data_IF_258184677108
#
_entry.id   IF_258184677108
#
_cell.length_a   1.000
_cell.length_b   1.000
_cell.length_c   1.000
_cell.angle_alpha   90.00
_cell.angle_beta   90.00
_cell.angle_gamma   90.00
#
_symmetry.space_group_name_H-M   'P 1'
#
loop_
_entity.id
_entity.type
_entity.pdbx_description
1 polymer ?
#
# COMPACT_ATOMS: atom_id res chain seq x y z
N UNK A 1 -66.72 33.43 34.26
CA UNK A 1 -66.07 34.86 34.07
C UNK A 1 -64.32 33.68 33.18
N UNK A 2 -64.78 33.64 31.54
CA UNK A 2 -63.91 34.65 30.91
C UNK A 2 -62.32 34.72 30.79
N UNK A 3 -62.16 33.72 29.51
CA UNK A 3 -62.08 34.33 28.08
C UNK A 3 -60.40 35.10 27.96
N UNK A 4 -59.32 34.84 27.29
CA UNK A 4 -59.00 35.92 26.29
C UNK A 4 -57.48 35.79 26.99
N UNK A 5 -56.54 36.63 26.39
CA UNK A 5 -56.27 36.14 24.98
C UNK A 5 -54.10 36.95 25.06
N UNK A 6 -53.67 35.95 24.29
CA UNK A 6 -52.41 36.43 23.43
C UNK A 6 -51.38 36.83 23.81
N UNK A 7 -50.51 36.99 23.03
CA UNK A 7 -50.40 36.74 21.21
C UNK A 7 -48.50 36.84 21.28
N UNK A 8 -47.76 36.24 20.33
CA UNK A 8 -46.30 36.21 20.22
C UNK A 8 -45.31 35.11 20.23
N UNK A 9 -45.43 34.18 19.01
CA UNK A 9 -44.28 33.92 18.04
C UNK A 9 -43.84 34.51 17.37
N UNK A 10 -42.49 34.89 17.56
CA UNK A 10 -41.75 35.43 16.65
C UNK A 10 -40.89 34.37 15.83
N UNK A 11 -40.53 34.06 14.75
CA UNK A 11 -40.09 33.50 14.42
C UNK A 11 -38.52 33.99 14.36
N UNK A 12 -37.55 33.22 14.13
CA UNK A 12 -36.03 33.72 14.22
C UNK A 12 -35.59 32.41 13.01
N UNK A 13 -35.26 33.09 12.22
CA UNK A 13 -34.01 32.00 11.16
C UNK A 13 -32.49 32.56 11.66
N UNK A 14 -32.30 31.27 11.07
CA UNK A 14 -30.41 31.67 11.04
C UNK A 14 -29.79 31.30 12.35
N UNK A 15 -29.19 30.24 12.37
CA UNK A 15 -28.22 29.66 11.06
C UNK A 15 -27.69 27.71 11.36
N UNK A 16 -27.61 26.91 10.68
CA UNK A 16 -27.26 25.65 10.48
C UNK A 16 -25.44 25.70 10.33
N UNK A 17 -25.19 25.43 11.64
CA UNK A 17 -23.69 25.47 11.72
C UNK A 17 -23.44 23.80 11.36
N UNK A 18 -22.94 24.08 10.34
CA UNK A 18 -22.34 22.57 9.34
C UNK A 18 -20.75 22.36 10.32
N UNK A 19 -20.92 21.39 11.46
CA UNK A 19 -19.90 20.94 11.68
C UNK A 19 -19.13 20.09 11.17
N UNK A 20 -18.00 20.83 9.85
CA UNK A 20 -17.34 19.26 9.27
C UNK A 20 -16.60 19.13 9.93
N UNK A 21 -16.62 17.79 10.57
CA UNK A 21 -15.35 17.06 10.67
C UNK A 21 -14.35 16.37 9.93
N UNK A 22 -13.58 17.48 9.47
CA UNK A 22 -11.94 17.28 8.93
C UNK A 22 -11.25 16.13 9.45
N UNK A 23 -11.49 14.74 8.87
CA UNK A 23 -10.67 13.73 9.30
C UNK A 23 -9.03 13.94 9.08
N UNK A 24 -8.32 14.41 9.60
CA UNK A 24 -6.82 14.66 8.93
C UNK A 24 -6.01 13.18 9.66
N UNK A 25 -6.19 12.49 8.20
CA UNK A 25 -5.26 11.95 8.79
C UNK A 25 -3.51 11.95 8.17
N UNK A 26 -2.98 12.66 9.30
CA UNK A 26 -1.13 13.04 9.27
C UNK A 26 -0.55 11.95 9.43
N UNK A 27 0.05 11.57 8.03
CA UNK A 27 0.88 10.31 7.72
C UNK A 27 2.09 11.22 8.63
N UNK A 28 2.44 10.63 9.41
CA UNK A 28 3.69 11.42 10.26
C UNK A 28 4.69 10.01 9.88
N UNK A 29 6.17 10.04 9.28
CA UNK A 29 7.21 10.01 9.86
C UNK A 29 7.75 8.77 10.24
N UNK A 30 8.12 7.50 9.50
CA UNK A 30 8.30 6.57 10.29
C UNK A 30 9.90 6.52 10.25
N UNK A 31 10.29 7.08 11.65
CA UNK A 31 11.27 6.73 12.18
C UNK A 31 11.67 5.65 13.17
N UNK A 32 11.55 4.43 12.87
CA UNK A 32 12.28 3.35 13.59
C UNK A 32 12.10 2.44 11.51
N UNK A 33 13.94 1.80 12.21
CA UNK A 33 13.63 0.82 10.80
C UNK A 33 12.71 0.13 11.32
N UNK A 34 11.87 0.11 11.01
CA UNK A 34 10.69 -0.93 10.90
C UNK A 34 10.93 -2.70 9.99
N UNK A 35 12.05 -3.25 10.88
CA UNK A 35 12.22 -4.57 10.04
C UNK A 35 11.12 -5.18 9.21
N UNK A 36 11.06 -4.93 7.75
CA UNK A 36 10.03 -5.47 7.05
C UNK A 36 9.89 -7.22 7.64
N UNK A 37 8.33 -7.48 8.00
CA UNK A 37 7.69 -8.50 8.60
C UNK A 37 7.99 -9.84 7.64
N UNK A 38 8.43 -10.87 7.81
CA UNK A 38 9.15 -11.72 7.34
C UNK A 38 7.53 -12.32 6.17
N UNK A 39 8.00 -12.08 4.98
CA UNK A 39 6.81 -13.08 3.89
C UNK A 39 7.33 -14.32 2.91
N UNK A 40 6.62 -14.99 3.06
CA UNK A 40 6.86 -16.11 2.21
C UNK A 40 5.86 -16.25 1.44
N UNK A 41 6.58 -16.13 0.40
CA UNK A 41 5.32 -16.69 -1.07
C UNK A 41 5.34 -17.78 -1.73
N UNK A 42 4.55 -18.19 -1.94
CA UNK A 42 4.10 -19.72 -2.40
C UNK A 42 3.47 -19.79 -3.51
N UNK A 43 3.20 -20.68 -4.79
CA UNK A 43 2.56 -21.08 -5.81
C UNK A 43 2.31 -22.04 -5.64
N UNK A 44 1.07 -22.54 -6.06
CA UNK A 44 0.61 -23.96 -6.08
C UNK A 44 -1.13 -24.09 -6.93
N UNK A 45 -1.90 -24.65 -6.04
CA UNK A 45 -3.37 -24.92 -6.50
C UNK A 45 -4.13 -25.07 -4.94
N UNK A 46 -5.61 -24.56 -5.51
CA UNK A 46 -6.66 -24.86 -4.40
C UNK A 46 -7.50 -25.06 -5.41
N UNK A 47 -7.83 -26.36 -5.21
CA UNK A 47 -9.22 -27.45 -6.03
C UNK A 47 -8.46 -27.34 -7.31
N UNK A 48 -7.01 -27.32 -7.81
CA UNK A 48 -6.59 -27.44 -9.44
C UNK A 48 -6.65 -26.01 -9.34
N UNK A 49 -7.12 -24.94 -9.11
CA UNK A 49 -6.91 -23.91 -9.58
C UNK A 49 -5.71 -22.78 -9.42
N UNK A 50 -4.65 -21.98 -10.14
CA UNK A 50 -3.51 -21.64 -9.70
C UNK A 50 -3.91 -20.57 -8.90
N UNK A 51 -3.07 -20.78 -7.64
CA UNK A 51 -2.92 -19.27 -6.98
C UNK A 51 -1.57 -19.57 -6.72
N UNK A 52 -1.77 -17.76 -6.10
CA UNK A 52 -0.02 -17.16 -5.43
C UNK A 52 -0.80 -17.12 -3.39
N UNK A 53 -0.20 -17.60 -2.76
CA UNK A 53 -0.11 -17.03 -1.20
C UNK A 53 0.68 -16.37 -0.80
N UNK A 54 0.75 -14.84 -0.49
CA UNK A 54 1.91 -14.31 0.54
C UNK A 54 1.29 -14.73 2.04
N UNK A 55 2.14 -15.12 2.66
CA UNK A 55 2.03 -15.47 4.38
C UNK A 55 2.89 -14.31 4.64
N UNK A 56 2.44 -13.42 6.00
CA UNK A 56 3.25 -12.53 6.67
C UNK A 56 3.39 -12.96 8.17
N UNK A 57 4.28 -13.37 8.69
CA UNK A 57 4.36 -13.44 9.69
C UNK A 57 4.87 -12.58 10.74
N UNK A 58 3.76 -11.90 11.84
CA UNK A 58 4.11 -11.27 12.71
C UNK A 58 4.51 -11.80 13.90
N UNK A 59 5.49 -11.96 14.58
CA UNK A 59 6.50 -12.63 15.20
C UNK A 59 5.93 -11.60 16.56
N UNK A 60 5.63 -10.05 16.53
CA UNK A 60 5.70 -9.10 18.00
C UNK A 60 4.37 -9.70 18.13
N UNK A 61 3.25 -10.50 17.58
CA UNK A 61 2.07 -10.64 17.88
C UNK A 61 1.52 -11.86 18.01
N UNK A 62 2.26 -13.08 17.40
CA UNK A 62 2.05 -14.15 17.53
C UNK A 62 1.23 -14.53 16.40
N UNK A 63 1.18 -13.84 14.97
CA UNK A 63 -0.01 -13.51 14.32
C UNK A 63 0.60 -14.21 12.98
N UNK A 64 -0.21 -14.45 12.03
CA UNK A 64 -0.31 -14.42 10.64
C UNK A 64 -0.97 -14.08 9.98
N UNK A 65 -0.91 -13.37 8.83
CA UNK A 65 -2.10 -12.53 7.81
C UNK A 65 -1.29 -12.79 6.12
N UNK A 66 -1.68 -12.11 5.36
CA UNK A 66 -1.25 -11.68 3.91
C UNK A 66 -2.89 -11.81 2.95
N UNK A 67 -2.29 -12.54 2.03
CA UNK A 67 -2.56 -12.03 0.58
C UNK A 67 -3.06 -13.66 0.05
N UNK A 68 -4.19 -13.91 -0.68
CA UNK A 68 -4.21 -14.97 -1.88
C UNK A 68 -4.82 -13.94 -2.88
N UNK A 69 -3.90 -14.44 -3.75
CA UNK A 69 -3.80 -13.90 -5.52
C UNK A 69 -4.36 -15.28 -6.53
N UNK A 70 -5.47 -14.87 -6.81
CA UNK A 70 -5.71 -15.65 -7.86
C UNK A 70 -4.95 -15.53 -9.36
N UNK A 71 -5.09 -16.53 -10.77
CA UNK A 71 -4.34 -16.24 -11.54
C UNK A 71 -6.06 -15.75 -12.63
N UNK A 72 -7.22 -16.19 -12.41
CA UNK A 72 -8.68 -15.88 -12.36
C UNK A 72 -8.90 -14.32 -12.47
N UNK A 73 -8.98 -14.18 -11.10
CA UNK A 73 -9.54 -12.69 -11.13
C UNK A 73 -8.63 -11.42 -10.66
N UNK A 74 -7.47 -12.13 -11.09
CA UNK A 74 -5.88 -11.18 -10.70
C UNK A 74 -6.17 -10.40 -9.59
N UNK A 75 -6.79 -10.63 -8.86
CA UNK A 75 -7.00 -9.39 -7.53
C UNK A 75 -6.27 -10.19 -6.25
N UNK A 76 -5.78 -9.35 -5.51
CA UNK A 76 -5.54 -9.71 -4.44
C UNK A 76 -6.41 -9.44 -3.11
N UNK A 77 -6.75 -11.08 -2.38
CA UNK A 77 -7.80 -10.81 -1.23
C UNK A 77 -7.00 -10.99 0.32
N UNK A 78 -7.43 -9.86 0.87
CA UNK A 78 -6.66 -9.92 1.85
C UNK A 78 -7.25 -10.95 2.86
N UNK A 79 -6.09 -11.42 3.22
CA UNK A 79 -6.39 -12.80 5.09
C UNK A 79 -6.03 -12.38 5.62
N UNK A 80 -7.27 -12.56 6.88
CA UNK A 80 -7.38 -11.78 8.43
C UNK A 80 -6.19 -12.06 9.00
N UNK A 81 -5.89 -11.27 10.00
CA UNK A 81 -5.06 -11.73 10.89
C UNK A 81 -5.51 -12.49 11.63
N UNK A 82 -5.01 -13.59 12.24
CA UNK A 82 -5.14 -14.31 12.72
C UNK A 82 -4.22 -15.04 13.41
N UNK A 83 -4.23 -15.58 14.92
CA UNK A 83 -3.42 -16.15 16.07
C UNK A 83 -2.68 -17.39 15.09
N UNK A 84 -1.21 -17.75 15.69
CA UNK A 84 -0.48 -18.69 14.47
C UNK A 84 0.32 -19.51 16.20
N UNK A 85 0.79 -20.92 15.65
CA UNK A 85 1.24 -21.41 16.63
C UNK A 85 1.82 -22.44 15.54
N UNK A 86 2.96 -23.08 15.45
CA UNK A 86 4.00 -24.04 14.86
C UNK A 86 3.66 -25.82 14.83
N UNK A 87 2.81 -25.64 16.20
CA UNK A 87 2.11 -27.03 16.28
C UNK A 87 0.78 -27.16 15.58
N UNK A 88 -0.15 -26.30 15.40
CA UNK A 88 -1.37 -25.97 15.18
C UNK A 88 -1.76 -26.07 14.18
N UNK A 89 -2.69 -26.67 13.50
CA UNK A 89 -3.40 -26.01 12.22
C UNK A 89 -3.83 -24.39 11.82
N UNK A 90 -2.91 -24.02 11.38
CA UNK A 90 -3.88 -22.56 10.62
C UNK A 90 -4.97 -22.62 10.14
N UNK A 91 -5.98 -21.60 10.79
CA UNK A 91 -7.41 -21.50 9.88
C UNK A 91 -7.45 -19.98 9.79
N UNK A 92 -7.57 -19.34 8.61
CA UNK A 92 -7.21 -18.09 8.23
C UNK A 92 -8.38 -17.86 7.39
N UNK A 93 -9.13 -16.73 7.77
CA UNK A 93 -10.12 -16.27 6.59
C UNK A 93 -9.48 -15.67 5.53
N UNK A 94 -10.25 -15.75 4.10
CA UNK A 94 -10.09 -14.90 3.02
C UNK A 94 -11.32 -14.00 2.67
N UNK A 95 -10.71 -12.55 2.77
CA UNK A 95 -11.74 -11.23 3.06
C UNK A 95 -12.31 -10.94 1.86
N UNK A 96 -13.29 -11.66 1.22
CA UNK A 96 -13.76 -10.60 -0.43
C UNK A 96 -14.30 -9.22 -0.07
N UNK A 97 -14.88 -9.18 -1.51
CA UNK A 97 -15.54 -7.66 -0.97
C UNK A 97 -17.06 -7.65 -0.13
N UNK A 98 -17.17 -7.04 0.61
CA UNK A 98 -16.39 -6.03 1.40
C UNK A 98 -15.83 -5.93 2.42
N UNK A 99 -14.67 -6.70 2.45
CA UNK A 99 -14.05 -7.50 4.09
C UNK A 99 -14.82 -8.60 4.51
N UNK A 100 -15.58 -8.67 4.37
CA UNK A 100 -16.41 -10.48 4.41
C UNK A 100 -15.12 -11.35 4.30
N UNK A 101 -15.53 -12.43 5.46
CA UNK A 101 -15.06 -13.83 5.16
C UNK A 101 -16.07 -14.46 3.91
N UNK A 102 -15.11 -14.73 2.82
CA UNK A 102 -16.10 -15.42 1.53
C UNK A 102 -15.09 -16.83 1.64
N UNK A 103 -14.34 -17.47 2.09
CA UNK A 103 -13.54 -18.77 2.10
C UNK A 103 -12.17 -18.74 4.03
N UNK A 104 -12.24 -19.98 3.98
CA UNK A 104 -11.49 -19.96 5.17
C UNK A 104 -10.24 -20.99 4.40
N UNK A 105 -8.58 -20.61 4.93
CA UNK A 105 -7.87 -21.44 4.60
C UNK A 105 -7.16 -22.22 5.96
N UNK A 106 -7.90 -23.92 5.79
CA UNK A 106 -7.16 -25.08 6.63
C UNK A 106 -5.87 -25.36 6.26
N UNK A 107 -4.87 -24.78 7.15
CA UNK A 107 -3.32 -25.04 6.21
C UNK A 107 -3.30 -26.34 8.06
N UNK A 108 -2.42 -27.39 6.89
CA UNK A 108 -1.42 -28.17 8.36
C UNK A 108 -0.76 -27.42 9.38
N UNK A 109 -0.04 -28.00 10.42
CA UNK A 109 0.67 -27.40 11.04
C UNK A 109 2.15 -27.26 10.39
N UNK A 110 3.04 -25.90 10.62
CA UNK A 110 3.84 -25.93 9.10
C UNK A 110 4.54 -24.58 10.22
N UNK A 111 5.96 -24.50 10.16
CA UNK A 111 7.04 -23.87 10.37
C UNK A 111 6.72 -22.33 9.59
N UNK A 112 6.98 -21.26 9.75
CA UNK A 112 6.88 -20.20 8.86
C UNK A 112 7.94 -20.03 7.82
N UNK A 113 7.37 -19.75 6.64
CA UNK A 113 8.41 -20.28 5.53
C UNK A 113 8.08 -21.43 5.13
N UNK A 114 7.51 -22.77 5.43
CA UNK A 114 7.89 -24.17 5.28
C UNK A 114 8.00 -24.25 3.73
N UNK A 115 8.96 -25.17 3.33
CA UNK A 115 8.94 -25.51 1.59
C UNK A 115 7.75 -25.70 0.89
N UNK A 116 6.71 -26.59 1.93
CA UNK A 116 5.77 -27.35 1.60
C UNK A 116 4.09 -27.03 2.44
N UNK A 117 3.01 -26.19 1.83
CA UNK A 117 1.79 -26.05 2.49
C UNK A 117 0.73 -26.78 1.83
N UNK A 118 0.03 -27.21 2.86
CA UNK A 118 -1.26 -28.50 2.54
C UNK A 118 -1.79 -27.93 3.36
N UNK A 119 -3.14 -28.23 2.65
CA UNK A 119 -4.68 -27.92 3.84
C UNK A 119 -5.48 -28.26 2.58
N UNK A 120 -6.70 -27.60 3.59
CA UNK A 120 -8.18 -27.19 2.73
C UNK A 120 -8.53 -25.63 2.69
N UNK A 121 -8.59 -25.55 1.03
CA UNK A 121 -9.77 -24.28 1.09
C UNK A 121 -11.13 -24.76 1.67
N UNK A 122 -12.01 -23.88 2.37
CA UNK A 122 -13.18 -23.95 2.52
C UNK A 122 -14.02 -22.69 2.54
N UNK A 123 -15.18 -22.91 1.23
CA UNK A 123 -16.52 -21.78 1.11
C UNK A 123 -17.10 -21.55 2.32
N UNK A 124 -17.66 -20.34 2.47
CA UNK A 124 -18.19 -20.28 3.74
C UNK A 124 -19.44 -20.18 3.33
N UNK A 125 -20.09 -20.25 2.01
CA UNK A 125 -21.36 -20.41 1.88
C UNK A 125 -21.81 -21.39 1.17
N UNK A 126 -20.98 -22.12 0.50
CA UNK A 126 -21.18 -23.38 -0.23
C UNK A 126 -20.90 -24.37 0.73
N UNK A 127 -19.81 -24.36 1.74
CA UNK A 127 -19.52 -24.96 2.55
C UNK A 127 -18.50 -26.89 1.70
N UNK A 128 -17.96 -26.49 0.55
CA UNK A 128 -17.33 -26.69 -0.39
C UNK A 128 -16.36 -26.87 0.39
N UNK A 129 -15.00 -28.29 0.13
CA UNK A 129 -13.72 -28.19 0.54
C UNK A 129 -13.01 -28.60 -0.42
N UNK A 130 -12.18 -28.09 -1.10
CA UNK A 130 -10.57 -27.87 -2.36
C UNK A 130 -9.49 -28.06 -1.87
N UNK A 131 -8.57 -29.11 -2.30
CA UNK A 131 -7.56 -29.07 -1.94
C UNK A 131 -6.50 -28.56 -1.85
N UNK A 132 -5.70 -27.83 -0.62
CA UNK A 132 -4.55 -26.73 -0.71
C UNK A 132 -3.38 -27.79 -1.03
N UNK A 133 -2.31 -27.14 -1.85
CA UNK A 133 -1.35 -27.65 -2.13
C UNK A 133 0.22 -26.68 -2.91
N UNK A 134 0.31 -26.07 -1.94
CA UNK A 134 1.29 -25.27 -1.93
C UNK A 134 2.87 -25.35 -2.02
N UNK A 135 3.90 -24.78 -2.86
CA UNK A 135 5.05 -24.64 -2.78
C UNK A 135 5.89 -23.42 -2.25
N UNK A 136 6.91 -22.89 -1.71
CA UNK A 136 7.56 -21.79 -1.49
C UNK A 136 8.47 -21.48 -2.45
N UNK A 137 8.28 -20.48 -2.94
CA UNK A 137 8.39 -19.52 -4.29
C UNK A 137 9.80 -19.10 -3.23
N UNK A 138 9.69 -17.76 -2.94
CA UNK A 138 10.69 -17.12 -1.87
C UNK A 138 10.29 -16.58 -0.68
N UNK A 139 11.33 -16.52 0.46
CA UNK A 139 11.37 -16.19 1.94
C UNK A 139 11.89 -14.74 1.24
N UNK A 140 11.15 -13.65 2.28
CA UNK A 140 11.92 -12.54 2.38
C UNK A 140 11.37 -12.50 3.79
N UNK A 141 12.86 -12.19 4.39
CA UNK A 141 13.05 -11.91 5.36
C UNK A 141 14.19 -10.98 6.36
N UNK A 142 14.55 -9.95 7.41
CA UNK A 142 14.98 -9.02 7.56
C UNK A 142 16.40 -9.56 8.27
N UNK A 143 16.38 -11.48 8.52
CA UNK A 143 17.32 -11.52 9.23
C UNK A 143 18.36 -11.81 8.38
N UNK A 144 19.63 -11.44 8.90
CA UNK A 144 21.01 -11.26 8.19
C UNK A 144 20.97 -12.65 7.47
N UNK A 145 21.07 -13.88 8.83
CA UNK A 145 21.40 -14.67 8.02
C UNK A 145 20.79 -15.60 6.43
N UNK A 146 19.59 -14.53 6.54
CA UNK A 146 18.69 -15.42 5.44
C UNK A 146 19.20 -14.42 3.97
N UNK A 147 19.15 -14.82 2.70
CA UNK A 147 19.33 -14.66 1.61
C UNK A 147 18.25 -14.73 0.72
N UNK A 148 17.99 -13.97 -0.02
CA UNK A 148 16.65 -14.15 -1.24
C UNK A 148 16.95 -12.94 -2.47
N UNK A 149 16.20 -13.88 -3.38
CA UNK A 149 16.14 -13.59 -5.16
C UNK A 149 14.67 -13.60 -5.54
N UNK A 150 13.84 -12.88 -5.79
CA UNK A 150 13.06 -12.89 -6.13
C UNK A 150 11.57 -12.43 -6.42
N UNK A 151 10.76 -12.52 -7.38
CA UNK A 151 9.81 -11.10 -7.07
C UNK A 151 8.48 -11.97 -6.18
N UNK A 152 7.61 -10.35 -5.58
CA UNK A 152 7.28 -9.79 -4.68
C UNK A 152 5.89 -9.24 -5.14
N UNK A 153 4.68 -9.92 -5.48
CA UNK A 153 3.66 -9.01 -5.24
C UNK A 153 3.46 -7.59 -4.52
N UNK A 154 2.67 -6.82 -5.16
CA UNK A 154 2.69 -5.14 -4.24
C UNK A 154 1.36 -5.02 -4.04
N UNK A 155 0.90 -4.33 -2.80
CA UNK A 155 -0.40 -4.22 -2.81
C UNK A 155 -0.64 -2.47 -2.32
N UNK A 156 -1.61 -1.69 -2.53
CA UNK A 156 -2.95 -2.54 -3.34
C UNK A 156 -2.47 -2.43 -5.00
N UNK A 157 -3.83 -2.96 -5.55
CA UNK A 157 -3.91 -3.13 -6.86
C UNK A 157 -5.26 -2.05 -7.33
N UNK A 158 -4.96 -1.73 -8.68
CA UNK A 158 -5.98 -1.36 -9.28
C UNK A 158 -7.03 -1.69 -9.90
N UNK A 159 -7.63 -1.19 -10.73
CA UNK A 159 -8.58 -2.27 -11.60
C UNK A 159 -7.85 -2.66 -13.02
N UNK A 160 -6.91 -2.19 -13.24
CA UNK A 160 -6.56 -1.98 -14.26
C UNK A 160 -5.03 -2.70 -14.45
N UNK A 161 -4.18 -2.63 -13.17
CA UNK A 161 -2.66 -3.03 -13.51
C UNK A 161 -2.35 -4.09 -11.81
N UNK A 162 -1.97 -4.77 -11.42
CA UNK A 162 -1.18 -5.01 -10.53
C UNK A 162 0.35 -4.90 -10.80
N UNK A 163 0.94 -4.87 -10.20
CA UNK A 163 2.59 -4.82 -9.57
C UNK A 163 3.11 -5.73 -8.82
N UNK A 164 4.24 -6.00 -9.61
CA UNK A 164 5.43 -7.04 -8.78
C UNK A 164 7.21 -5.92 -8.36
N UNK A 165 7.28 -6.40 -7.56
CA UNK A 165 8.60 -6.03 -7.61
C UNK A 165 9.52 -7.10 -7.69
N UNK A 166 11.05 -7.10 -8.22
CA UNK A 166 12.01 -8.12 -8.13
C UNK A 166 12.71 -7.87 -7.20
N UNK A 167 13.03 -8.30 -5.97
CA UNK A 167 13.69 -8.03 -4.57
C UNK A 167 14.77 -9.24 -4.38
N UNK A 168 15.97 -8.63 -3.99
CA UNK A 168 17.13 -9.17 -3.25
C UNK A 168 17.85 -8.61 -2.33
N UNK A 169 18.38 -9.80 -1.49
CA UNK A 169 19.34 -9.75 -0.78
C UNK A 169 20.37 -10.43 -0.22
N UNK A 170 21.42 -10.44 -0.16
CA UNK A 170 22.86 -11.39 0.07
C UNK A 170 23.16 -11.40 1.33
N UNK A 171 23.17 -12.72 1.85
CA UNK A 171 23.73 -13.14 3.21
C UNK A 171 24.37 -11.82 3.99
N UNK A 172 24.52 -11.63 5.19
CA UNK A 172 25.25 -10.75 6.06
C UNK A 172 24.47 -8.78 5.42
N UNK A 173 23.54 -8.67 4.37
CA UNK A 173 23.18 -7.67 4.14
C UNK A 173 21.42 -7.46 5.11
N UNK A 174 21.49 -5.92 5.45
CA UNK A 174 20.81 -5.72 6.53
C UNK A 174 19.76 -5.53 6.23
N UNK A 175 19.06 -5.39 4.70
CA UNK A 175 17.80 -4.93 4.06
C UNK A 175 17.78 -5.36 2.77
N UNK A 176 16.77 -5.59 2.03
CA UNK A 176 16.91 -6.07 0.62
C UNK A 176 16.89 -4.97 -0.14
N UNK A 177 17.09 -4.95 -1.64
CA UNK A 177 16.86 -3.85 -2.72
C UNK A 177 15.89 -4.32 -3.32
N UNK A 178 15.04 -3.21 -4.58
CA UNK A 178 14.47 -3.47 -5.15
C UNK A 178 15.28 -3.23 -6.58
N UNK A 179 15.50 -3.80 -7.97
CA UNK A 179 16.16 -3.39 -8.75
C UNK A 179 15.00 -3.55 -10.02
N UNK A 180 14.28 -4.16 -9.85
CA UNK A 180 12.83 -3.91 -10.89
C UNK A 180 11.62 -3.91 -10.24
N UNK A 181 10.54 -3.72 -11.23
CA UNK A 181 9.35 -3.08 -10.80
C UNK A 181 8.84 -3.21 -12.32
N UNK A 182 7.87 -4.83 -12.19
CA UNK A 182 6.97 -4.82 -13.68
C UNK A 182 5.13 -4.76 -12.98
N UNK A 183 5.19 -3.88 -14.08
CA UNK A 183 3.74 -3.49 -14.19
C UNK A 183 3.07 -4.61 -15.37
N UNK A 184 1.76 -5.12 -14.45
CA UNK A 184 1.35 -5.92 -15.49
C UNK A 184 -0.51 -5.91 -15.80
N UNK A 185 -1.01 -5.82 -17.09
CA UNK A 185 -1.98 -5.75 -17.12
C UNK A 185 -3.16 -6.32 -16.46
N UNK A 186 -4.06 -6.27 -15.99
CA UNK A 186 -5.31 -7.15 -14.95
C UNK A 186 -5.81 -7.97 -15.62
N UNK A 187 -6.86 -7.34 -17.34
CA UNK A 187 -7.20 -7.81 -17.79
C UNK A 187 -6.57 -8.83 -18.39
N UNK A 188 -5.47 -9.56 -18.74
CA UNK A 188 -4.30 -10.54 -19.42
C UNK A 188 -3.73 -11.16 -18.80
N UNK A 189 -3.44 -10.33 -17.33
CA UNK A 189 -1.81 -10.47 -16.63
C UNK A 189 -0.72 -11.03 -17.15
N UNK A 190 -0.04 -10.02 -18.45
CA UNK A 190 0.58 -9.97 -19.21
C UNK A 190 1.44 -8.89 -18.56
N UNK A 191 2.97 -8.63 -18.61
CA UNK A 191 3.28 -7.34 -18.33
C UNK A 191 3.10 -6.05 -19.13
N UNK A 192 3.11 -5.32 -19.00
CA UNK A 192 3.12 -3.95 -20.00
C UNK A 192 3.82 -2.70 -19.76
N UNK A 193 5.09 -3.07 -19.03
CA UNK A 193 6.04 -2.25 -18.08
C UNK A 193 6.75 -2.92 -18.19
N UNK A 194 8.13 -2.67 -17.96
CA UNK A 194 9.29 -3.05 -17.19
C UNK A 194 10.43 -2.07 -16.49
N UNK A 195 10.33 -1.55 -15.38
CA UNK A 195 11.06 -0.48 -15.05
C UNK A 195 12.55 -0.95 -14.28
N UNK A 196 14.00 -0.78 -14.78
CA UNK A 196 14.96 -1.90 -14.35
C UNK A 196 15.94 -1.15 -14.03
N UNK A 197 16.87 -0.98 -13.71
CA UNK A 197 18.07 -0.48 -13.17
C UNK A 197 18.15 0.55 -11.90
N UNK A 198 16.47 -0.09 -11.39
CA UNK A 198 16.66 0.45 -9.67
C UNK A 198 17.41 0.05 -8.56
N UNK A 199 17.50 1.06 -7.63
CA UNK A 199 18.29 1.05 -6.38
C UNK A 199 17.15 1.61 -5.56
N UNK A 200 16.75 0.48 -4.99
CA UNK A 200 15.43 0.74 -3.92
C UNK A 200 14.89 -0.02 -2.53
N UNK A 201 15.12 0.82 -1.52
CA UNK A 201 14.63 -0.14 -0.43
C UNK A 201 13.64 -0.57 -0.45
N UNK A 202 13.62 -2.09 -0.06
CA UNK A 202 13.02 -2.92 -0.16
C UNK A 202 12.03 -3.02 1.22
N UNK A 203 10.54 -3.20 1.27
CA UNK A 203 9.70 -2.81 2.66
C UNK A 203 8.58 -3.82 2.26
N UNK A 204 9.07 -5.34 1.80
CA UNK A 204 7.77 -6.30 1.38
C UNK A 204 7.10 -5.72 0.69
N UNK A 205 5.77 -5.87 0.88
CA UNK A 205 4.23 -5.55 -0.13
C UNK A 205 4.22 -4.30 0.17
N UNK A 206 4.53 -3.81 0.72
CA UNK A 206 4.65 -2.20 0.85
C UNK A 206 5.80 -1.08 0.26
N UNK A 207 6.57 -1.73 -0.72
CA UNK A 207 7.75 -1.49 -1.16
C UNK A 207 6.94 -0.21 -2.58
N UNK A 208 6.17 -0.35 -3.12
CA UNK A 208 5.41 0.88 -3.54
C UNK A 208 4.01 1.05 -2.70
N UNK A 209 4.66 3.13 -2.33
CA UNK A 209 3.48 3.15 -2.40
C UNK A 209 2.41 3.96 -3.21
N UNK A 210 1.32 3.13 -3.54
CA UNK A 210 0.14 3.88 -4.28
C UNK A 210 -0.70 4.44 -4.15
N UNK A 211 -0.75 5.49 -5.35
CA UNK A 211 -2.23 6.50 -5.15
C UNK A 211 -2.66 6.84 -6.26
N UNK A 212 -3.84 7.25 -6.49
CA UNK A 212 -3.68 8.21 -8.07
C UNK A 212 -3.42 9.84 -8.07
N UNK A 213 -2.07 9.94 -8.10
CA UNK A 213 -1.16 11.21 -7.83
C UNK A 213 -1.71 12.67 -8.68
N UNK A 214 -2.06 12.40 -10.51
CA UNK A 214 -2.45 13.06 -11.04
C UNK A 214 -4.27 13.34 -11.68
N UNK A 215 -4.61 12.41 -10.49
CA UNK A 215 -6.42 12.34 -10.71
C UNK A 215 -7.47 11.71 -11.99
N UNK A 216 -6.62 11.02 -12.63
CA UNK A 216 -6.83 10.29 -13.87
C UNK A 216 -7.83 8.95 -13.78
N UNK A 217 -7.65 8.54 -12.48
CA UNK A 217 -8.54 7.06 -12.74
C UNK A 217 -7.49 6.14 -12.16
N UNK A 218 -6.44 6.15 -12.17
CA UNK A 218 -5.48 5.22 -12.71
C UNK A 218 -3.72 5.46 -11.50
N UNK A 219 -3.65 4.61 -10.88
CA UNK A 219 -2.61 4.28 -9.56
C UNK A 219 -1.66 4.92 -10.06
N UNK A 220 -1.08 6.13 -9.35
CA UNK A 220 0.56 6.04 -9.52
C UNK A 220 1.39 5.66 -8.35
N UNK A 221 2.40 5.60 -8.28
CA UNK A 221 3.56 5.19 -6.74
C UNK A 221 4.53 5.57 -6.88
N UNK A 222 4.80 5.96 -5.72
CA UNK A 222 6.45 6.58 -5.34
C UNK A 222 6.78 5.28 -4.22
N UNK A 223 8.29 5.23 -4.30
CA UNK A 223 9.48 4.05 -3.88
C UNK A 223 10.18 5.16 -2.91
N UNK A 224 11.11 4.67 -2.75
CA UNK A 224 11.97 4.73 -1.49
C UNK A 224 13.33 4.17 -1.83
N UNK A 225 13.71 5.76 -2.68
CA UNK A 225 15.30 4.99 -3.17
C UNK A 225 16.73 5.03 -1.96
N UNK A 226 17.51 4.23 -2.56
CA UNK A 226 18.68 3.89 -1.24
C UNK A 226 19.30 5.11 -1.80
N UNK A 227 19.90 5.66 -0.40
CA UNK A 227 20.97 6.76 -0.90
C UNK A 227 22.37 6.17 -1.52
N UNK A 228 22.51 7.56 -3.24
CA UNK A 228 23.68 6.98 -3.48
C UNK A 228 25.19 6.85 -2.98
N UNK A 229 25.18 7.83 -2.08
CA UNK A 229 26.46 7.84 -1.22
C UNK A 229 26.61 7.17 0.15
N UNK A 230 25.51 6.33 0.32
CA UNK A 230 25.47 5.20 1.63
C UNK A 230 23.93 4.02 1.53
N UNK A 231 24.89 2.87 0.49
CA UNK A 231 23.38 2.30 -0.11
C UNK A 231 23.07 1.22 1.46
N UNK A 232 23.43 1.80 2.47
CA UNK A 232 22.55 0.90 3.85
C UNK A 232 21.84 2.13 4.08
N UNK A 233 21.41 3.27 3.85
CA UNK A 233 20.28 3.99 4.12
C UNK A 233 19.30 4.51 2.76
N UNK A 234 18.13 4.77 3.29
CA UNK A 234 17.15 5.32 2.46
C UNK A 234 17.81 6.86 2.23
N UNK A 235 16.89 7.03 1.03
CA UNK A 235 17.21 8.54 0.70
C UNK A 235 16.22 9.21 1.39
N UNK A 236 16.30 10.67 1.80
CA UNK A 236 15.26 11.57 2.90
C UNK A 236 14.10 11.53 1.93
N UNK A 237 13.98 11.45 0.68
CA UNK A 237 12.89 11.99 -0.39
C UNK A 237 12.51 10.49 -1.89
N UNK A 238 11.31 10.16 -1.49
CA UNK A 238 10.42 9.20 -2.57
C UNK A 238 11.13 10.00 -4.01
N UNK A 239 10.97 9.10 -4.98
CA UNK A 239 10.38 9.12 -6.31
C UNK A 239 9.50 8.93 -6.68
N UNK A 240 9.05 9.57 -7.98
CA UNK A 240 7.39 9.48 -7.65
C UNK A 240 7.13 8.87 -9.51
N UNK A 241 6.12 8.27 -9.36
CA UNK A 241 6.32 7.80 -10.92
C UNK A 241 4.67 7.85 -11.53
N UNK A 242 4.76 8.08 -12.61
CA UNK A 242 3.12 8.65 -13.03
C UNK A 242 2.94 8.07 -14.35
N UNK A 243 1.80 7.34 -14.04
CA UNK A 243 1.09 6.66 -15.67
C UNK A 243 0.71 7.80 -16.70
N UNK A 244 0.83 7.50 -17.83
CA UNK A 244 0.57 8.24 -18.86
C UNK A 244 -0.20 7.44 -19.87
N UNK A 245 -1.26 7.36 -20.64
CA UNK A 245 -1.90 6.68 -21.35
C UNK A 245 -0.70 6.28 -22.64
N UNK A 246 0.03 7.13 -23.08
CA UNK A 246 1.15 7.16 -23.96
C UNK A 246 2.51 6.48 -23.67
N UNK A 247 2.75 6.93 -22.46
CA UNK A 247 4.00 6.96 -21.68
C UNK A 247 4.08 5.50 -20.95
N UNK A 248 3.47 5.12 -20.80
CA UNK A 248 3.45 4.47 -19.02
C UNK A 248 3.48 4.81 -17.99
N UNK A 249 4.21 4.69 -17.01
CA UNK A 249 4.62 4.87 -15.53
C UNK A 249 6.09 5.58 -15.91
N UNK A 250 6.22 6.77 -16.10
CA UNK A 250 7.50 7.72 -15.94
C UNK A 250 8.16 8.49 -15.00
N UNK A 251 9.14 8.72 -14.17
CA UNK A 251 9.58 9.15 -13.23
C UNK A 251 9.02 10.80 -13.23
N UNK A 252 8.38 11.49 -12.57
CA UNK A 252 8.32 12.64 -12.42
C UNK A 252 8.90 13.75 -11.29
N UNK A 253 10.19 13.96 -12.54
CA UNK A 253 11.36 15.07 -11.87
C UNK A 253 10.84 15.99 -11.19
N UNK A 254 9.46 17.35 -11.75
CA UNK A 254 8.96 18.06 -10.84
C UNK A 254 8.54 17.73 -9.30
N UNK A 255 7.79 16.33 -9.31
CA UNK A 255 7.07 16.05 -7.85
C UNK A 255 8.31 15.95 -7.19
N UNK A 256 9.46 14.82 -8.01
CA UNK A 256 10.78 14.66 -6.66
C UNK A 256 11.11 15.73 -6.43
N UNK A 257 11.19 17.04 -7.13
CA UNK A 257 11.94 18.42 -6.74
C UNK A 257 11.11 19.41 -5.73
N UNK A 258 9.99 19.34 -5.71
CA UNK A 258 8.74 19.71 -5.00
C UNK A 258 9.01 18.45 -3.10
N UNK A 259 9.08 17.24 -3.51
CA UNK A 259 9.62 16.53 -2.43
C UNK A 259 11.21 16.66 -1.81
N UNK A 260 11.93 17.10 -2.32
CA UNK A 260 13.50 17.76 -1.82
C UNK A 260 13.04 19.26 -1.15
N UNK A 261 12.36 20.18 -1.14
CA UNK A 261 11.86 21.07 -0.50
C UNK A 261 10.99 21.17 0.48
N UNK A 262 10.25 20.31 0.97
CA UNK A 262 9.61 20.06 1.84
C UNK A 262 8.38 18.52 2.17
N UNK A 263 7.82 19.08 2.75
CA UNK A 263 6.63 17.55 3.00
C UNK A 263 5.80 17.79 1.89
N UNK A 264 5.09 16.73 1.20
CA UNK A 264 3.92 16.97 0.48
C UNK A 264 2.70 16.60 0.70
N UNK A 265 1.92 17.12 0.54
CA UNK A 265 0.32 16.39 0.44
C UNK A 265 -0.35 15.93 -0.48
N UNK A 266 -0.61 15.16 -1.38
CA UNK A 266 -0.92 14.75 -2.33
C UNK A 266 -2.66 14.21 -1.95
N UNK A 267 -3.48 15.16 -2.56
CA UNK A 267 -5.46 15.72 -2.61
C UNK A 267 -4.85 14.69 -3.55
N UNK A 268 -7.01 15.12 -3.51
CA UNK A 268 -7.78 14.31 -4.59
C UNK A 268 -7.29 14.89 -6.17
N UNK A 269 -8.14 14.85 -7.42
CA UNK A 269 -8.08 15.32 -8.27
C UNK A 269 -6.91 16.26 -8.79
N UNK A 270 -5.64 15.49 -8.34
CA UNK A 270 -4.43 16.32 -8.95
C UNK A 270 -3.89 17.15 -7.80
N UNK A 271 -4.40 17.15 -6.37
CA UNK A 271 -4.06 18.20 -6.18
C UNK A 271 -2.60 18.19 -5.28
N UNK A 272 -1.78 18.86 -5.47
CA UNK A 272 -0.58 18.82 -4.57
C UNK A 272 -0.03 20.34 -3.81
N UNK A 273 0.17 19.71 -2.64
CA UNK A 273 0.08 21.03 -1.26
C UNK A 273 1.63 20.40 -0.94
N UNK A 274 2.65 21.13 -1.12
CA UNK A 274 3.90 21.92 -0.48
C UNK A 274 3.96 22.57 0.48
N UNK A 275 3.98 22.01 1.70
CA UNK A 275 5.19 22.57 3.19
C UNK A 275 6.31 22.74 3.05
N UNK A 276 6.99 23.57 2.89
CA UNK A 276 8.66 24.03 2.70
C UNK A 276 9.16 23.93 4.23
N UNK A 277 10.42 23.25 3.95
CA UNK A 277 10.74 22.96 5.04
C UNK A 277 11.45 24.79 5.88
N UNK A 278 11.20 25.67 5.33
CA UNK A 278 11.62 27.03 5.62
C UNK A 278 9.89 27.64 6.22
N UNK A 279 9.16 26.92 5.70
CA UNK A 279 7.77 27.22 5.68
C UNK A 279 6.98 27.51 7.20
N UNK A 280 8.20 26.87 8.18
CA UNK A 280 6.72 27.73 9.56
C UNK A 280 8.14 28.47 10.31
N UNK A 281 6.48 29.34 10.82
CA UNK A 281 6.85 30.66 11.42
C UNK A 281 6.58 30.11 12.90
N UNK A 282 7.30 29.64 13.84
CA UNK A 282 7.06 29.51 15.18
C UNK A 282 6.76 30.62 15.86
N UNK A 283 7.12 31.90 15.63
CA UNK A 283 6.82 33.49 16.05
C UNK A 283 5.72 33.81 16.13
N UNK A 284 4.93 33.79 15.04
CA UNK A 284 4.07 33.79 14.25
C UNK A 284 2.57 32.88 14.41
N UNK A 285 3.22 31.43 14.88
CA UNK A 285 2.01 30.21 14.97
C UNK A 285 1.95 30.29 13.13
N UNK A 286 2.60 29.98 12.41
CA UNK A 286 1.99 29.73 11.01
C UNK A 286 2.86 28.75 10.42
N UNK A 287 2.20 28.27 9.21
CA UNK A 287 2.62 27.44 7.99
C UNK A 287 2.38 28.05 6.65
N UNK A 288 3.23 28.19 5.78
CA UNK A 288 3.02 28.34 4.57
C UNK A 288 3.05 26.88 3.60
N UNK A 289 2.34 27.06 2.66
CA UNK A 289 1.85 25.93 2.08
C UNK A 289 1.69 27.08 0.58
N UNK A 290 2.63 25.77 -0.43
CA UNK A 290 2.15 25.89 -2.07
C UNK A 290 1.66 24.91 -2.90
N UNK A 291 0.21 25.68 -2.96
CA UNK A 291 -0.51 24.65 -4.03
C UNK A 291 -0.16 24.43 -5.77
N UNK A 292 -0.25 22.98 -6.11
CA UNK A 292 -0.14 22.65 -7.13
C UNK A 292 -1.34 21.65 -7.72
N UNK A 293 -1.23 22.21 -9.44
CA UNK A 293 -2.62 21.22 -9.82
C UNK A 293 -1.76 20.09 -11.03
N UNK A 294 -2.02 19.35 -10.78
CA UNK A 294 -2.07 18.09 -12.02
C UNK A 294 -3.08 19.05 -13.76
N UNK A 295 -2.56 19.32 -14.23
CA UNK A 295 -3.18 20.57 -15.45
C UNK A 295 -3.41 19.37 -16.92
N UNK A 296 -2.15 18.31 -17.13
CA UNK A 296 -2.58 17.20 -17.46
C UNK A 296 -1.87 16.06 -16.98
N UNK A 297 -2.01 14.90 -17.12
CA UNK A 297 -1.25 13.30 -16.53
C UNK A 297 -0.34 14.04 -15.96
N UNK A 298 0.86 14.47 -16.75
CA UNK A 298 1.93 14.25 -16.69
C UNK A 298 2.61 16.20 -16.31
N UNK A 299 1.85 16.98 -16.80
CA UNK A 299 1.86 18.42 -16.18
C UNK A 299 1.71 19.43 -14.34
N UNK A 300 2.59 19.03 -13.69
CA UNK A 300 2.28 19.84 -12.58
C UNK A 300 2.21 21.65 -12.59
N UNK A 301 1.11 22.19 -12.30
CA UNK A 301 1.45 23.59 -12.52
C UNK A 301 1.46 24.22 -11.24
N UNK A 302 1.88 25.55 -10.35
CA UNK A 302 1.95 26.29 -9.48
C UNK A 302 0.07 26.99 -9.43
N UNK A 303 -0.89 26.57 -8.49
CA UNK A 303 -2.05 26.97 -8.72
C UNK A 303 -2.06 28.33 -7.55
N UNK A 304 -1.29 28.56 -6.33
CA UNK A 304 -1.80 29.29 -5.67
C UNK A 304 -0.58 29.36 -3.88
N UNK A 305 -1.02 29.94 -3.02
CA UNK A 305 -0.29 29.62 -2.01
C UNK A 305 -1.26 30.18 -0.62
N UNK A 306 -0.93 29.45 0.80
CA UNK A 306 -1.88 29.64 1.56
C UNK A 306 -1.37 29.89 2.96
N UNK A 307 -1.62 30.24 3.77
CA UNK A 307 -1.22 30.43 5.23
C UNK A 307 -2.21 29.60 6.28
N UNK A 308 -1.52 28.75 7.16
CA UNK A 308 -2.35 28.16 8.52
C UNK A 308 -1.95 28.54 9.47
N UNK A 309 -2.55 28.68 10.97
CA UNK A 309 -2.37 29.17 12.15
C UNK A 309 -2.31 27.84 12.92
N UNK A 310 -1.22 27.72 13.86
CA UNK A 310 -0.71 27.00 14.65
C UNK A 310 -0.65 27.00 16.22
#
# INVERSE_FOLDING_TARGET
MEIWSGAGRQWRVVGAVAAVFATMLSFHVHTASAQAKPITAYRGTIGGAAVEVLLIHDWQLDGMDGYLFTDVERSLVPLEKTPYSEDEGLLINVLGDPKLPTAALALQPAVPGAKHLRGRSIDLRSREQQDIQLERVVRFSSDQGDAYDGELLQVPADERFYFRVHARKARGEHGGRVDTITVFDRAHGQPVQVIDGLDLFFSGTDTLALHDFNGDGVLDFSVMPMRPDDPTRTARQRDYYIYGADTGYVRNEKLGSLAAQGDLKLGEEGRVSLRPQDGIDYRAGTIQWRHYRFVTPTRLERVGESEERF
#
